data_IF_716687803806
#
_entry.id   IF_716687803806
#
_cell.length_a   1.000
_cell.length_b   1.000
_cell.length_c   1.000
_cell.angle_alpha   90.00
_cell.angle_beta   90.00
_cell.angle_gamma   90.00
#
_symmetry.space_group_name_H-M   'P 1'
#
loop_
_entity.id
_entity.type
_entity.pdbx_description
1 polymer ?
#
# COMPACT_ATOMS: atom_id res chain seq x y z
N UNK A 1 -11.03 -15.17 16.59
CA UNK A 1 -11.16 -13.48 16.96
C UNK A 1 -9.54 -13.17 16.84
N UNK A 2 -8.06 -14.09 17.59
CA UNK A 2 -7.07 -13.18 17.55
C UNK A 2 -6.45 -14.14 16.14
N UNK A 3 -7.17 -15.09 15.26
CA UNK A 3 -7.05 -15.60 13.93
C UNK A 3 -7.59 -14.95 12.84
N UNK A 4 -8.73 -14.10 13.00
CA UNK A 4 -9.26 -13.60 12.03
C UNK A 4 -8.95 -11.92 11.74
N UNK A 5 -8.61 -10.95 13.03
CA UNK A 5 -8.08 -10.13 13.41
C UNK A 5 -6.50 -10.05 12.99
N UNK A 6 -6.49 -9.26 11.59
CA UNK A 6 -4.50 -9.52 10.85
C UNK A 6 -4.46 -8.32 11.06
N UNK A 7 -4.87 -6.91 11.07
CA UNK A 7 -4.35 -5.70 11.30
C UNK A 7 -4.48 -5.06 12.86
N UNK A 8 -4.38 -6.33 14.12
CA UNK A 8 -3.82 -5.46 15.24
C UNK A 8 -2.34 -4.99 15.52
N UNK A 9 -2.24 -5.35 14.44
CA UNK A 9 -0.61 -4.38 14.46
C UNK A 9 -0.22 -4.76 12.64
N UNK A 10 -0.37 -3.31 12.46
CA UNK A 10 -0.12 -2.89 11.07
C UNK A 10 1.10 -1.87 10.70
N UNK A 11 1.92 -2.53 9.50
CA UNK A 11 2.88 -1.70 8.83
C UNK A 11 2.99 -1.76 8.09
N UNK A 12 3.67 0.20 7.81
CA UNK A 12 3.76 -0.24 6.53
C UNK A 12 5.32 0.35 6.16
N UNK A 13 5.39 -0.07 4.52
CA UNK A 13 6.86 0.01 4.08
C UNK A 13 6.14 1.26 2.90
N UNK A 14 6.59 1.91 2.54
CA UNK A 14 6.82 3.61 1.68
C UNK A 14 8.13 3.34 1.13
N UNK A 15 8.22 2.99 -0.21
CA UNK A 15 9.45 3.35 -0.99
C UNK A 15 9.21 4.17 -1.80
N UNK A 16 10.51 4.88 -1.41
CA UNK A 16 10.54 6.29 -2.26
C UNK A 16 10.75 6.21 -3.61
N UNK A 17 11.37 5.24 -4.15
CA UNK A 17 11.78 4.30 -6.10
C UNK A 17 11.16 3.28 -5.66
N UNK A 18 10.57 3.10 -6.99
CA UNK A 18 9.19 2.61 -7.18
C UNK A 18 10.16 0.64 -8.04
N UNK A 19 11.58 0.83 -8.51
CA UNK A 19 12.37 -0.17 -8.42
C UNK A 19 12.97 -1.35 -7.21
N UNK A 20 12.88 -0.55 -6.50
CA UNK A 20 13.05 -1.35 -5.27
C UNK A 20 12.18 -1.79 -4.67
N UNK A 21 10.78 -2.00 -5.82
CA UNK A 21 9.65 -3.17 -4.90
C UNK A 21 10.16 -4.56 -4.75
N UNK A 22 11.17 -5.19 -5.71
CA UNK A 22 11.71 -6.61 -5.72
C UNK A 22 12.31 -6.67 -4.52
N UNK A 23 13.34 -5.92 -4.25
CA UNK A 23 14.47 -5.81 -2.88
C UNK A 23 13.42 -5.51 -1.96
N UNK A 24 12.10 -4.80 -1.56
CA UNK A 24 11.79 -5.25 -0.32
C UNK A 24 10.68 -6.12 -0.34
N UNK A 25 10.30 -7.12 -1.25
CA UNK A 25 9.68 -8.36 -1.63
C UNK A 25 10.27 -9.37 -0.95
N UNK A 26 11.98 -9.27 -1.68
CA UNK A 26 12.76 -10.27 -1.27
C UNK A 26 12.95 -10.48 0.65
N UNK A 27 13.28 -9.31 0.82
CA UNK A 27 13.28 -8.68 2.46
C UNK A 27 12.33 -9.54 3.22
N UNK A 28 10.86 -9.21 2.92
CA UNK A 28 10.00 -9.55 3.73
C UNK A 28 9.78 -11.21 3.21
N UNK A 29 10.00 -11.63 2.22
CA UNK A 29 9.94 -13.28 2.29
C UNK A 29 11.34 -14.02 2.52
N UNK A 30 12.41 -13.13 2.94
CA UNK A 30 13.20 -13.81 3.38
C UNK A 30 13.47 -13.36 4.87
N UNK A 31 12.58 -12.90 5.27
CA UNK A 31 12.65 -12.23 7.14
C UNK A 31 11.44 -13.18 7.74
N UNK A 32 10.62 -13.38 7.17
CA UNK A 32 8.89 -13.88 7.39
C UNK A 32 8.30 -14.68 6.90
N UNK A 33 7.70 -15.20 7.87
CA UNK A 33 6.36 -16.54 7.20
C UNK A 33 5.53 -15.73 6.43
N UNK A 34 5.02 -16.08 5.61
CA UNK A 34 3.53 -15.54 4.95
C UNK A 34 2.43 -16.71 5.37
N UNK A 35 1.26 -16.24 6.11
CA UNK A 35 0.60 -16.89 6.27
C UNK A 35 -0.17 -17.20 5.67
N UNK A 36 -0.68 -16.33 4.68
CA UNK A 36 -1.77 -16.96 3.41
C UNK A 36 -0.92 -15.58 2.51
N UNK A 37 -1.32 -15.82 1.42
CA UNK A 37 -0.85 -15.32 -0.43
C UNK A 37 -1.30 -14.02 0.24
N UNK A 38 -0.57 -12.91 -0.22
CA UNK A 38 -0.37 -10.97 -0.05
C UNK A 38 -1.70 -11.05 -1.23
N UNK A 39 -2.68 -9.84 -0.16
CA UNK A 39 -3.55 -9.27 -1.01
C UNK A 39 -2.95 -7.99 -2.05
N UNK A 40 -3.04 -7.78 -2.92
CA UNK A 40 -2.90 -7.16 -4.11
C UNK A 40 -4.05 -6.31 -4.72
N UNK A 41 -4.18 -5.16 -4.27
CA UNK A 41 -4.67 -3.92 -4.62
C UNK A 41 -3.93 -3.16 -6.11
N UNK A 42 -4.59 -3.19 -6.87
CA UNK A 42 -4.33 -3.07 -8.38
C UNK A 42 -4.74 -2.24 -8.91
N UNK A 43 -4.33 -1.27 -9.98
CA UNK A 43 -4.71 0.26 -10.20
C UNK A 43 -6.04 0.13 -11.20
N UNK A 44 -6.18 -0.96 -11.34
CA UNK A 44 -7.12 -1.41 -13.17
C UNK A 44 -8.56 -1.71 -12.18
N UNK A 45 -8.90 -1.64 -10.86
CA UNK A 45 -9.89 -1.74 -9.98
C UNK A 45 -11.02 -0.58 -10.19
N UNK A 46 -12.13 -1.00 -10.60
CA UNK A 46 -13.17 -0.11 -10.73
C UNK A 46 -13.30 1.01 -9.31
N UNK A 47 -12.87 2.76 -9.47
CA UNK A 47 -13.19 3.07 -8.27
C UNK A 47 -13.78 4.63 -8.55
N UNK A 48 -14.52 5.32 -7.87
CA UNK A 48 -15.59 6.01 -8.42
C UNK A 48 -16.81 5.45 -9.22
N UNK A 49 -18.06 6.29 -8.96
CA UNK A 49 -19.18 6.46 -9.45
C UNK A 49 -19.47 6.83 -11.13
N UNK A 50 -19.25 8.11 -10.85
CA UNK A 50 -19.35 9.27 -11.92
C UNK A 50 -18.22 9.78 -12.90
N UNK A 51 -16.69 9.17 -12.92
CA UNK A 51 -16.12 9.16 -13.55
C UNK A 51 -14.79 8.30 -13.17
N UNK A 52 -14.35 7.76 -14.91
CA UNK A 52 -13.46 6.57 -14.59
C UNK A 52 -12.32 7.22 -14.49
N UNK A 53 -11.11 6.85 -13.77
CA UNK A 53 -9.95 7.09 -13.34
C UNK A 53 -9.20 7.19 -14.66
N UNK A 54 -8.65 8.38 -14.69
CA UNK A 54 -7.25 8.20 -15.94
C UNK A 54 -5.76 7.11 -15.52
N UNK A 55 -5.72 7.79 -14.24
CA UNK A 55 -4.08 7.46 -13.21
C UNK A 55 -4.65 5.96 -12.71
N UNK A 56 -5.97 5.85 -12.56
CA UNK A 56 -6.82 3.95 -12.26
C UNK A 56 -6.55 4.68 -10.42
N UNK A 57 -6.74 3.01 -10.02
CA UNK A 57 -6.99 2.84 -8.17
C UNK A 57 -5.62 2.88 -7.85
N UNK A 58 -5.51 2.94 -6.26
CA UNK A 58 -4.21 2.83 -5.61
C UNK A 58 -4.45 1.77 -5.86
N UNK A 59 -2.96 1.49 -5.91
CA UNK A 59 -1.74 0.09 -5.84
C UNK A 59 -1.23 0.48 -4.38
N UNK A 60 -1.45 -1.35 -4.12
CA UNK A 60 -0.70 -1.88 -2.84
C UNK A 60 -0.50 -3.43 -2.68
N UNK A 61 0.48 -4.00 -1.76
CA UNK A 61 0.77 -5.52 -1.21
C UNK A 61 0.60 -5.62 -0.08
N UNK A 62 -0.71 -6.15 0.30
CA UNK A 62 -0.43 -6.45 2.05
C UNK A 62 0.23 -7.93 2.55
N UNK A 63 0.82 -8.08 2.96
CA UNK A 63 1.52 -9.21 3.18
C UNK A 63 0.83 -9.42 4.98
N UNK A 64 0.52 -10.74 4.99
CA UNK A 64 0.30 -11.05 6.23
C UNK A 64 0.90 -12.50 6.94
N UNK A 65 1.98 -11.74 7.84
CA UNK A 65 3.04 -12.38 8.42
C UNK A 65 3.07 -13.04 9.94
N UNK A 66 4.08 -13.64 10.30
CA UNK A 66 4.48 -14.01 11.51
C UNK A 66 5.92 -14.10 11.35
N UNK A 67 6.70 -13.82 12.70
CA UNK A 67 7.87 -14.23 12.67
C UNK A 67 8.15 -15.67 12.82
N UNK A 68 9.14 -15.56 12.00
CA UNK A 68 9.81 -17.29 12.23
C UNK A 68 10.35 -17.69 13.58
N UNK A 69 9.93 -19.45 13.59
CA UNK A 69 10.30 -19.55 15.30
C UNK A 69 12.00 -19.35 15.42
N UNK A 70 12.46 -19.67 14.12
CA UNK A 70 13.53 -19.55 14.38
C UNK A 70 14.54 -18.28 14.68
N UNK A 71 14.15 -17.24 14.64
CA UNK A 71 14.10 -15.91 14.15
C UNK A 71 13.72 -15.27 15.70
N UNK A 72 13.11 -16.07 16.79
CA UNK A 72 12.71 -15.42 17.83
C UNK A 72 13.01 -15.15 18.62
N UNK A 73 14.41 -15.04 19.05
CA UNK A 73 15.19 -14.83 20.08
C UNK A 73 14.87 -14.16 21.18
N UNK A 74 15.56 -12.31 20.87
CA UNK A 74 14.95 -11.28 21.34
C UNK A 74 13.51 -10.97 21.45
N UNK A 75 12.75 -11.17 20.63
CA UNK A 75 11.40 -10.94 19.94
C UNK A 75 10.66 -12.21 19.81
N UNK A 76 10.63 -12.75 21.45
CA UNK A 76 10.06 -14.15 21.61
C UNK A 76 8.27 -13.62 22.15
N UNK A 77 8.03 -12.78 22.57
CA UNK A 77 6.96 -12.41 22.44
C UNK A 77 6.36 -11.63 21.15
N UNK A 78 6.76 -12.00 20.53
CA UNK A 78 5.85 -11.76 19.18
C UNK A 78 5.65 -12.66 18.12
N UNK A 79 6.45 -14.05 18.68
CA UNK A 79 6.08 -15.28 17.95
C UNK A 79 5.04 -15.77 18.11
N UNK A 80 4.58 -16.15 16.96
CA UNK A 80 3.22 -16.68 16.38
C UNK A 80 2.29 -15.73 16.47
N UNK A 81 2.33 -14.06 16.78
CA UNK A 81 1.67 -12.82 16.41
C UNK A 81 1.32 -12.83 14.86
N UNK A 82 0.09 -12.45 14.12
CA UNK A 82 0.27 -12.06 13.04
C UNK A 82 -0.05 -10.61 13.29
N UNK A 83 0.71 -10.47 11.65
CA UNK A 83 0.76 -8.66 11.43
C UNK A 83 0.56 -8.44 10.24
N UNK A 84 0.22 -7.32 9.83
CA UNK A 84 0.14 -6.64 8.43
C UNK A 84 1.47 -6.28 7.96
N UNK A 85 1.83 -6.03 6.90
CA UNK A 85 2.87 -5.31 6.30
C UNK A 85 2.13 -4.92 5.22
N UNK A 86 2.13 -3.54 4.66
CA UNK A 86 1.23 -2.94 3.12
C UNK A 86 2.44 -2.33 3.02
N UNK A 87 3.11 -3.07 1.48
CA UNK A 87 4.08 -2.38 0.54
C UNK A 87 3.43 -1.86 -0.09
N UNK A 88 4.17 -0.48 -0.31
CA UNK A 88 4.03 0.64 -1.55
C UNK A 88 4.72 1.59 -2.03
N UNK A 89 4.39 2.61 -2.47
CA UNK A 89 5.38 3.84 -2.72
C UNK A 89 5.00 5.11 -2.25
N UNK A 90 6.08 5.87 -2.50
CA UNK A 90 5.44 6.86 -2.23
C UNK A 90 4.75 7.68 -2.75
N UNK A 91 4.24 8.07 -4.01
CA UNK A 91 3.12 8.29 -4.67
C UNK A 91 1.87 7.56 -4.39
N UNK A 92 1.89 6.59 -4.38
CA UNK A 92 0.65 5.42 -3.71
C UNK A 92 0.37 5.79 -2.57
N UNK A 93 1.26 5.91 -1.50
CA UNK A 93 0.92 6.37 -0.39
C UNK A 93 0.06 7.95 0.19
N UNK A 94 0.89 9.15 -0.82
CA UNK A 94 0.62 10.07 -1.00
C UNK A 94 -0.93 10.20 -1.44
N UNK A 95 -0.97 9.60 -2.69
CA UNK A 95 -2.44 9.74 -3.33
C UNK A 95 -3.84 8.51 -2.24
N UNK A 96 -3.41 7.89 -1.74
CA UNK A 96 -3.91 6.81 -0.53
C UNK A 96 -4.44 7.98 0.28
N UNK A 97 -3.56 8.65 1.59
CA UNK A 97 -3.84 9.11 2.45
C UNK A 97 -4.44 10.90 1.93
N UNK A 98 -4.82 10.63 0.86
CA UNK A 98 -5.81 11.92 0.53
C UNK A 98 -7.19 11.26 -0.20
N UNK A 99 -7.22 9.82 -0.66
CA UNK A 99 -8.13 9.54 -1.92
C UNK A 99 -9.15 8.73 -0.44
N UNK A 100 -8.47 8.06 0.52
CA UNK A 100 -8.91 6.92 1.14
C UNK A 100 -10.25 7.53 1.73
N UNK A 101 -10.34 8.58 2.85
CA UNK A 101 -11.51 9.17 2.96
C UNK A 101 -12.72 9.21 2.60
N UNK A 102 -12.41 9.64 1.20
CA UNK A 102 -13.07 10.08 0.06
C UNK A 102 -13.83 8.38 -0.97
N UNK A 103 -12.83 7.43 -1.08
CA UNK A 103 -13.14 6.62 -1.72
C UNK A 103 -13.76 5.43 -1.05
N UNK A 104 -13.38 5.38 0.43
CA UNK A 104 -13.24 4.04 1.28
C UNK A 104 -14.09 4.27 2.09
N UNK A 105 -14.17 4.91 3.13
CA UNK A 105 -14.43 5.62 4.50
C UNK A 105 -16.49 6.49 4.53
N UNK A 106 -16.97 5.74 3.16
CA UNK A 106 -18.55 6.56 3.48
C UNK A 106 -18.75 7.75 2.86
N UNK A 107 -17.86 8.55 2.16
CA UNK A 107 -18.61 9.59 1.59
C UNK A 107 -18.54 9.42 0.03
N UNK A 108 -18.91 8.63 -0.28
CA UNK A 108 -18.91 7.70 -1.82
C UNK A 108 -20.34 8.57 -2.53
N UNK A 109 -21.20 8.51 -1.93
CA UNK A 109 -22.97 8.87 -2.39
C UNK A 109 -22.73 10.61 -2.51
N UNK A 110 -21.61 11.29 -1.75
CA UNK A 110 -21.34 12.68 -1.41
C UNK A 110 -20.75 13.35 -2.74
N UNK A 111 -19.54 12.30 -3.20
CA UNK A 111 -18.86 12.74 -4.04
C UNK A 111 -19.44 13.16 -5.81
N UNK A 112 -19.00 14.44 -6.15
CA UNK A 112 -19.63 14.71 -7.46
C UNK A 112 -18.42 14.55 -8.42
N UNK A 113 -19.21 14.20 -9.31
CA UNK A 113 -17.96 14.14 -10.88
C UNK A 113 -16.98 14.73 -10.87
N UNK A 114 -16.77 15.95 -10.19
CA UNK A 114 -15.71 17.11 -10.08
C UNK A 114 -14.85 16.60 -8.98
N UNK A 115 -15.42 15.81 -7.82
CA UNK A 115 -14.49 15.94 -6.78
C UNK A 115 -13.80 14.67 -6.93
N UNK A 116 -14.45 13.65 -7.95
CA UNK A 116 -13.71 11.95 -8.61
C UNK A 116 -12.27 12.82 -9.12
N UNK A 117 -12.74 13.64 -10.31
CA UNK A 117 -11.60 14.22 -11.27
C UNK A 117 -10.62 14.51 -10.36
N UNK A 118 -10.69 15.21 -9.04
CA UNK A 118 -10.14 16.10 -8.40
C UNK A 118 -9.09 14.68 -8.19
N UNK A 119 -9.84 14.18 -7.25
CA UNK A 119 -9.19 12.74 -6.80
C UNK A 119 -8.03 11.85 -7.83
N UNK A 120 -8.53 11.93 -9.05
CA UNK A 120 -7.57 11.32 -10.42
C UNK A 120 -6.50 12.11 -10.50
N UNK A 121 -6.86 13.51 -10.32
CA UNK A 121 -5.61 14.00 -10.52
C UNK A 121 -4.95 14.56 -9.54
N UNK A 122 -5.09 13.96 -8.21
CA UNK A 122 -4.16 13.73 -7.05
C UNK A 122 -3.70 12.54 -7.61
N UNK A 123 -4.11 11.82 -7.83
CA UNK A 123 -3.33 10.57 -7.80
C UNK A 123 -1.89 10.81 -9.20
N UNK A 124 -2.45 11.17 -9.91
CA UNK A 124 -1.63 11.54 -11.23
C UNK A 124 -0.68 12.96 -10.86
N UNK A 125 -0.73 13.81 -9.79
CA UNK A 125 0.22 14.57 -9.67
C UNK A 125 1.22 13.48 -8.81
N UNK A 126 1.04 12.79 -7.93
CA UNK A 126 1.52 12.07 -7.37
C UNK A 126 2.56 11.05 -7.83
N UNK A 127 2.41 10.63 -8.82
CA UNK A 127 2.68 9.55 -9.97
C UNK A 127 3.94 10.67 -10.84
N UNK A 128 3.76 11.58 -11.12
CA UNK A 128 5.01 12.61 -11.12
C UNK A 128 5.74 13.01 -10.18
N UNK A 129 5.22 13.35 -8.88
CA UNK A 129 6.41 13.72 -7.86
C UNK A 129 7.34 12.24 -7.56
N UNK A 130 6.59 11.27 -8.17
CA UNK A 130 7.63 9.88 -8.27
C UNK A 130 8.46 9.99 -9.68
N UNK A 131 8.18 10.50 -10.53
CA UNK A 131 9.18 10.05 -11.82
C UNK A 131 10.44 11.66 -11.21
N UNK A 132 10.02 12.51 -10.86
CA UNK A 132 10.84 13.43 -10.52
C UNK A 132 11.91 13.00 -9.54
N UNK A 133 11.34 11.97 -8.58
CA UNK A 133 12.76 11.35 -7.63
C UNK A 133 13.35 10.58 -8.34
N UNK A 134 12.73 9.74 -9.32
CA UNK A 134 13.61 8.62 -10.26
C UNK A 134 14.28 9.85 -11.16
N UNK A 135 14.01 10.97 -11.66
CA UNK A 135 15.65 11.38 -12.68
C UNK A 135 15.73 12.06 -11.46
N UNK A 136 15.62 12.60 -10.02
CA UNK A 136 17.07 12.96 -9.22
C UNK A 136 17.67 11.83 -8.97
N UNK A 137 17.07 10.41 -8.56
CA UNK A 137 18.48 9.55 -8.16
C UNK A 137 19.41 9.26 -9.79
N UNK A 138 18.59 9.26 -11.01
CA UNK A 138 19.97 9.06 -12.16
C UNK A 138 20.75 9.88 -11.93
N UNK A 139 20.44 11.57 -11.71
CA UNK A 139 21.03 12.32 -12.51
C UNK A 139 21.86 13.07 -10.84
N UNK A 140 22.05 12.59 -9.48
CA UNK A 140 23.06 12.60 -8.80
C UNK A 140 23.72 11.65 -8.74
#
# INVERSE_FOLDING_TARGET
>A
IFDEIHDLVGLRIVLQYPDDMQRAIDFIKGNFSEVRQPAVFRSDREVGRYWKPWFGAYQTRNYRLRLEDQKCRTLSQFCGVLFEIQLTTIAEDLYNRFAHTFLYKGLPETLSRQDEMVIDMAHGISLCYSLCLMYMKENL
#
